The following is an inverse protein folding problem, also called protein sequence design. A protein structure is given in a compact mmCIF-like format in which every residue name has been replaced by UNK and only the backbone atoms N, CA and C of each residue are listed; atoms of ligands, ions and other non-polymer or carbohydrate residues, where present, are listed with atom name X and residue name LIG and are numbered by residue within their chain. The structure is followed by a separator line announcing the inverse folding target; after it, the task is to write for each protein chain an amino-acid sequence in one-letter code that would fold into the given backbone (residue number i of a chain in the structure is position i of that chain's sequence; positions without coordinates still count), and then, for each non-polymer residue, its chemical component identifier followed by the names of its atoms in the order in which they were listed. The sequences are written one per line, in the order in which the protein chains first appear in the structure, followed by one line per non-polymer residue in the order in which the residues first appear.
data_IF_896502884151
#
_entry.id   IF_896502884151
#
_cell.length_a   1.000
_cell.length_b   1.000
_cell.length_c   1.000
_cell.angle_alpha   90.00
_cell.angle_beta   90.00
_cell.angle_gamma   90.00
#
_symmetry.space_group_name_H-M   'P 1'
#
loop_
_entity.id
_entity.type
_entity.pdbx_description
1 polymer ?
#
# COMPACT_ATOMS: atom_id res chain seq x y z
N UNK A 1 -11.30 -12.95 -10.53
CA UNK A 1 -10.47 -11.52 -11.18
C UNK A 1 -10.12 -10.79 -10.23
N UNK A 2 -9.17 -10.21 -10.53
CA UNK A 2 -8.28 -9.06 -9.90
C UNK A 2 -8.96 -7.75 -9.90
N UNK A 3 -9.49 -6.58 -9.48
CA UNK A 3 -9.46 -5.55 -9.67
C UNK A 3 -8.70 -5.18 -10.42
N UNK A 4 -8.39 -4.11 -11.40
CA UNK A 4 -7.43 -3.22 -12.15
C UNK A 4 -7.06 -2.23 -10.78
N UNK A 5 -5.63 -2.21 -11.04
CA UNK A 5 -4.84 -1.32 -10.00
C UNK A 5 -5.03 0.26 -9.98
N UNK A 6 -5.66 0.82 -11.11
CA UNK A 6 -6.52 2.34 -10.63
C UNK A 6 -7.67 1.85 -10.19
N UNK A 7 -8.33 1.06 -10.34
CA UNK A 7 -9.96 0.72 -9.77
C UNK A 7 -9.57 0.75 -8.14
N UNK A 8 -8.63 -0.75 -7.97
CA UNK A 8 -8.56 -0.74 -6.72
C UNK A 8 -7.91 0.55 -5.57
N UNK A 9 -6.99 1.19 -6.09
CA UNK A 9 -6.70 2.49 -5.93
C UNK A 9 -7.17 3.34 -5.32
N UNK A 10 -8.27 3.95 -6.77
CA UNK A 10 -9.48 4.50 -6.52
C UNK A 10 -10.14 4.23 -5.21
N UNK A 11 -11.00 3.05 -4.92
CA UNK A 11 -11.50 2.40 -4.04
C UNK A 11 -11.24 2.88 -2.47
N UNK A 12 -10.10 2.30 -2.43
CA UNK A 12 -9.28 2.44 -1.41
C UNK A 12 -9.27 3.88 -0.71
N UNK A 13 -8.88 4.32 -1.63
CA UNK A 13 -8.56 6.29 -1.13
C UNK A 13 -9.95 6.79 -1.10
N UNK A 14 -11.19 6.33 -1.12
CA UNK A 14 -12.75 6.23 -1.05
C UNK A 14 -12.73 5.88 0.06
N UNK A 15 -12.33 4.85 0.54
CA UNK A 15 -12.32 3.85 2.02
C UNK A 15 -12.16 5.13 2.80
N UNK A 16 -10.56 5.69 2.57
CA UNK A 16 -9.73 6.30 3.40
C UNK A 16 -10.62 7.41 3.55
N UNK A 17 -10.85 8.39 2.74
CA UNK A 17 -12.26 9.42 3.01
C UNK A 17 -12.72 9.08 3.49
N UNK A 18 -14.15 8.18 3.55
CA UNK A 18 -14.75 7.92 4.68
C UNK A 18 -14.40 7.72 5.82
N UNK A 19 -13.51 7.04 6.25
CA UNK A 19 -12.63 6.81 7.67
C UNK A 19 -12.58 8.12 8.27
N UNK A 20 -12.20 9.32 7.39
CA UNK A 20 -11.81 10.69 7.93
C UNK A 20 -9.99 10.38 7.60
N UNK A 21 -9.37 9.70 6.86
CA UNK A 21 -8.33 9.78 6.77
C UNK A 21 -7.91 10.10 5.49
N UNK A 22 -6.82 11.16 5.00
CA UNK A 22 -6.31 12.13 4.36
C UNK A 22 -5.55 10.90 3.67
N UNK A 23 -5.80 11.07 2.21
CA UNK A 23 -5.18 9.71 1.64
C UNK A 23 -4.57 10.29 -0.32
N UNK A 24 -3.62 9.90 -0.90
CA UNK A 24 -3.23 10.70 -1.87
C UNK A 24 -2.54 9.92 -3.10
N UNK A 25 -2.64 9.51 -3.89
CA UNK A 25 -1.53 8.81 -5.16
C UNK A 25 0.00 9.91 -5.06
N UNK A 26 0.70 9.70 -4.74
CA UNK A 26 2.01 9.94 -4.65
C UNK A 26 2.74 9.57 -6.50
N UNK A 27 2.77 8.13 -6.58
CA UNK A 27 3.09 7.96 -7.67
C UNK A 27 2.17 6.93 -8.54
N UNK A 28 1.42 7.30 -10.00
CA UNK A 28 1.19 6.10 -10.53
C UNK A 28 1.77 5.69 -11.31
N UNK A 29 1.31 4.25 -11.18
CA UNK A 29 1.91 2.86 -11.88
C UNK A 29 0.90 2.92 -12.89
N UNK A 30 1.09 1.69 -13.19
CA UNK A 30 0.17 0.81 -14.43
C UNK A 30 -1.21 0.74 -14.21
N UNK A 31 -2.05 0.72 -15.18
CA UNK A 31 -3.57 1.12 -14.72
C UNK A 31 -3.80 -0.09 -14.23
N UNK A 32 -3.65 -1.46 -15.05
CA UNK A 32 -4.05 -2.52 -14.66
C UNK A 32 -3.35 -3.52 -13.79
N UNK A 33 -2.62 -3.62 -13.79
CA UNK A 33 -1.76 -4.96 -13.09
C UNK A 33 -0.21 -4.31 -12.62
N UNK A 34 -0.28 -2.98 -11.92
CA UNK A 34 0.86 -2.83 -11.04
C UNK A 34 0.80 -2.76 -9.90
N UNK A 35 2.02 -2.82 -9.16
CA UNK A 35 1.61 -3.17 -7.80
C UNK A 35 1.85 -2.18 -7.41
N UNK A 36 0.65 -2.32 -5.96
CA UNK A 36 0.33 -1.28 -5.09
C UNK A 36 1.23 -1.54 -3.95
N UNK A 37 1.97 -0.28 -3.49
CA UNK A 37 2.48 0.08 -2.51
C UNK A 37 2.12 1.01 -1.79
N UNK A 38 1.45 1.18 -0.39
CA UNK A 38 1.29 2.20 0.05
C UNK A 38 1.93 2.33 2.25
N UNK A 39 2.06 3.52 2.08
CA UNK A 39 2.20 4.17 2.97
C UNK A 39 1.54 4.85 3.84
N UNK A 40 1.84 4.37 5.61
CA UNK A 40 0.91 5.55 6.12
C UNK A 40 1.77 6.13 7.47
N UNK A 41 1.85 7.73 7.10
CA UNK A 41 2.35 8.39 8.10
C UNK A 41 1.89 8.31 9.40
N UNK A 42 2.57 8.21 9.85
CA UNK A 42 1.96 8.68 11.62
C UNK A 42 2.42 9.91 12.09
N UNK A 43 2.16 10.81 11.11
CA UNK A 43 2.64 12.24 11.43
C UNK A 43 3.32 12.75 12.81
N UNK A 44 4.59 11.57 13.07
CA UNK A 44 5.51 12.00 14.19
C UNK A 44 6.74 11.61 13.50
N UNK A 45 7.51 11.94 11.95
CA UNK A 45 8.47 11.55 12.01
C UNK A 45 8.23 9.75 11.29
N UNK A 46 7.82 8.77 11.38
CA UNK A 46 7.90 7.61 11.40
C UNK A 46 6.37 7.50 10.41
N UNK A 47 6.33 5.70 10.00
CA UNK A 47 5.49 5.76 8.94
C UNK A 47 5.69 4.00 8.96
N UNK A 48 5.20 3.37 8.53
CA UNK A 48 4.84 1.68 8.37
C UNK A 48 4.79 1.78 6.78
N UNK A 49 5.27 0.73 5.86
CA UNK A 49 5.19 0.89 4.31
C UNK A 49 4.20 -0.42 4.34
N UNK A 50 3.44 -0.60 3.45
CA UNK A 50 3.04 -2.34 3.38
C UNK A 50 3.17 -2.09 1.76
N UNK A 51 3.73 -3.81 1.01
CA UNK A 51 4.00 -3.75 -0.08
C UNK A 51 2.89 -5.09 -0.19
N UNK A 52 3.05 -5.57 -1.92
CA UNK A 52 1.68 -6.65 -2.14
C UNK A 52 2.44 -7.65 -1.31
N UNK A 53 1.73 -8.29 -1.13
CA UNK A 53 1.79 -9.89 -0.63
C UNK A 53 2.27 -10.75 -1.55
N UNK A 54 3.63 -11.59 -1.68
CA UNK A 54 3.45 -12.70 -2.24
C UNK A 54 2.67 -13.42 -3.11
N UNK A 55 2.71 -13.62 -4.05
CA UNK A 55 1.45 -14.95 -4.41
C UNK A 55 0.96 -15.99 -3.82
N UNK A 56 2.08 -16.36 -3.59
CA UNK A 56 2.00 -17.78 -2.47
C UNK A 56 0.99 -17.70 -1.67
N UNK A 57 0.89 -16.28 -1.05
CA UNK A 57 0.33 -16.03 0.17
C UNK A 57 -1.10 -16.02 0.26
N UNK A 58 -1.78 -15.86 -1.17
CA UNK A 58 -2.90 -15.34 -1.33
C UNK A 58 -4.23 -17.44 -1.30
N UNK A 59 -5.55 -16.69 -0.59
CA UNK A 59 -5.94 -17.67 -0.20
C UNK A 59 -6.90 -17.72 -2.04
N UNK A 60 -6.92 -19.05 -2.12
CA UNK A 60 -6.67 -19.28 -3.54
C UNK A 60 -8.76 -19.15 -3.66
N UNK A 61 -9.68 -19.12 -2.63
CA UNK A 61 -11.00 -18.64 -3.07
C UNK A 61 -11.20 -17.52 -2.92
N UNK A 62 -9.91 -16.72 -2.64
CA UNK A 62 -10.50 -14.64 -2.64
C UNK A 62 -9.61 -14.32 -3.92
N UNK A 63 -9.80 -14.80 -5.38
CA UNK A 63 -8.51 -14.45 -6.23
C UNK A 63 -9.07 -12.99 -6.41
N UNK A 64 -9.92 -12.42 -6.27
CA UNK A 64 -10.36 -10.90 -6.33
C UNK A 64 -9.99 -9.81 -5.19
N UNK A 65 -9.45 -10.42 -4.28
CA UNK A 65 -8.84 -9.75 -3.57
C UNK A 65 -7.34 -9.37 -3.18
N UNK A 66 -6.57 -8.00 -2.93
CA UNK A 66 -5.50 -7.87 -3.05
C UNK A 66 -4.70 -7.96 -0.70
N UNK A 67 -3.68 -8.38 -1.02
CA UNK A 67 -3.14 -8.77 0.14
C UNK A 67 -2.15 -8.05 0.52
N UNK A 68 -2.05 -7.32 1.63
CA UNK A 68 -0.42 -6.74 1.87
C UNK A 68 0.46 -7.35 3.07
N UNK A 69 1.45 -7.31 2.77
CA UNK A 69 2.61 -7.36 4.12
C UNK A 69 2.92 -5.94 4.47
N UNK A 70 3.49 -5.78 5.73
CA UNK A 70 4.12 -4.82 6.28
C UNK A 70 5.77 -5.38 6.31
N UNK A 71 6.37 -4.06 5.29
CA UNK A 71 8.00 -4.54 5.12
C UNK A 71 8.85 -4.21 6.27
N UNK A 72 8.46 -4.02 7.90
CA UNK A 72 8.85 -4.20 9.18
C UNK A 72 8.13 -4.23 10.03
N UNK A 73 8.31 -4.58 11.01
CA UNK A 73 7.24 -5.32 12.02
C UNK A 73 6.19 -4.17 12.83
N UNK A 74 7.79 -2.96 13.11
CA UNK A 74 7.67 -1.62 13.69
C UNK A 74 7.79 -0.29 12.59
N UNK A 75 6.98 0.68 12.95
CA UNK A 75 7.30 2.01 12.29
C UNK A 75 8.76 2.12 12.01
N UNK A 76 9.11 3.08 10.92
CA UNK A 76 10.54 3.22 10.36
C UNK A 76 10.37 4.26 10.49
N UNK A 77 11.75 5.33 10.82
CA UNK A 77 11.90 6.89 10.49
C UNK A 77 11.22 6.89 8.71
N UNK A 78 10.60 7.82 8.26
CA UNK A 78 10.33 8.26 7.07
C UNK A 78 10.84 8.23 5.80
N UNK A 79 12.03 9.06 6.28
CA UNK A 79 13.44 8.87 5.02
C UNK A 79 13.76 7.63 4.83
N UNK A 80 13.76 6.48 5.39
CA UNK A 80 13.89 5.02 5.30
C UNK A 80 13.05 4.28 4.52
N UNK A 81 11.54 4.93 4.93
CA UNK A 81 10.57 4.51 3.53
C UNK A 81 10.34 4.97 2.47
N UNK A 82 10.99 6.23 2.45
CA UNK A 82 11.28 6.73 1.31
C UNK A 82 12.55 6.01 -0.30
N UNK A 83 13.95 6.05 0.90
CA UNK A 83 14.83 5.18 0.23
C UNK A 83 14.30 4.12 -0.03
N UNK A 84 13.31 3.14 0.63
CA UNK A 84 13.09 1.59 0.29
C UNK A 84 11.95 2.22 -0.90
N UNK A 85 11.07 3.04 -0.67
CA UNK A 85 10.11 3.46 -1.99
C UNK A 85 10.98 3.47 -3.43
N UNK A 86 12.13 4.33 -3.32
CA UNK A 86 12.96 4.71 -4.67
C UNK A 86 13.44 3.16 -5.03
N UNK A 87 13.93 2.44 -4.25
CA UNK A 87 14.29 1.22 -4.91
C UNK A 87 13.43 0.02 -5.32
N UNK A 88 12.42 0.28 -4.48
CA UNK A 88 10.83 -0.65 -5.44
C UNK A 88 11.02 0.51 -6.47
N UNK A 89 10.51 1.63 -6.74
CA UNK A 89 9.91 2.08 -8.25
C UNK A 89 11.40 2.01 -9.25
N UNK A 90 12.66 1.78 -8.81
CA UNK A 90 13.51 1.28 -9.65
C UNK A 90 14.02 -0.01 -9.94
N UNK A 91 13.13 -0.77 -9.29
CA UNK A 91 13.02 -2.49 -9.66
C UNK A 91 11.66 -2.25 -10.68
N UNK A 92 10.92 -2.09 -10.16
CA UNK A 92 9.63 -2.09 -10.94
C UNK A 92 8.69 -0.53 -11.26
N UNK A 93 8.93 -0.11 -12.27
CA UNK A 93 8.84 1.52 -12.40
C UNK A 93 6.94 1.33 -12.98
N UNK A 94 6.15 0.26 -12.94
CA UNK A 94 5.11 0.07 -13.04
C UNK A 94 4.14 0.66 -11.85
N UNK A 95 5.13 0.12 -10.62
CA UNK A 95 4.13 0.32 -9.12
C UNK A 95 3.30 1.75 -9.23
N UNK A 96 2.53 1.29 -8.38
CA UNK A 96 2.17 2.59 -7.74
C UNK A 96 2.40 3.03 -5.94
N UNK A 97 2.46 4.03 -5.94
CA UNK A 97 2.89 4.66 -4.61
C UNK A 97 1.48 5.40 -3.96
N UNK A 98 0.81 4.74 -2.82
CA UNK A 98 -0.36 5.84 -1.93
C UNK A 98 0.16 5.72 -1.01
N UNK A 99 0.24 7.38 -0.15
CA UNK A 99 0.32 7.18 1.02
C UNK A 99 -0.79 7.71 1.69
N UNK A 100 -1.22 7.59 3.32
CA UNK A 100 -1.93 7.82 3.98
C UNK A 100 -1.80 8.40 5.26
N UNK A 101 -2.21 9.24 5.68
CA UNK A 101 -1.69 10.27 6.92
C UNK A 101 -2.68 9.98 8.34
N UNK A 102 -2.40 9.32 8.94
CA UNK A 102 -3.13 8.54 10.23
C UNK A 102 -2.14 8.66 11.39
N UNK A 103 -2.60 9.01 12.94
CA UNK A 103 -1.76 9.22 13.98
C UNK A 103 -1.94 7.34 14.70
N UNK A 104 -2.99 6.67 14.39
CA UNK A 104 -3.41 5.32 15.15
C UNK A 104 -2.82 4.56 14.34
N UNK A 105 -2.48 5.05 12.96
CA UNK A 105 -1.69 3.87 12.08
C UNK A 105 -2.81 2.69 11.10
N UNK A 106 -4.17 3.54 11.19
CA UNK A 106 -5.17 2.41 10.50
C UNK A 106 -4.66 2.20 9.15
N UNK A 107 -4.88 1.08 8.54
CA UNK A 107 -4.52 1.24 7.10
C UNK A 107 -5.67 0.66 6.57
N UNK A 108 -6.43 -0.27 6.50
CA UNK A 108 -7.67 -0.15 5.95
C UNK A 108 -7.23 -1.32 4.84
N UNK A 109 -6.48 -2.33 5.09
CA UNK A 109 -5.64 -3.20 4.13
C UNK A 109 -6.19 -4.54 4.61
N UNK A 110 -6.17 -5.54 3.81
CA UNK A 110 -6.33 -7.01 4.09
C UNK A 110 -4.83 -7.34 3.94
N UNK A 111 -4.70 -7.99 5.29
CA UNK A 111 -3.18 -8.83 5.30
C UNK A 111 -3.14 -9.79 5.12
N UNK A 112 -2.17 -10.14 4.30
CA UNK A 112 -1.71 -11.70 4.46
C UNK A 112 -1.14 -12.43 5.68
N UNK A 113 -1.94 -13.79 5.75
CA UNK A 113 -1.46 -14.52 6.70
C UNK A 113 -0.14 -14.96 6.67
N UNK A 114 0.17 -15.11 7.91
CA UNK A 114 1.99 -15.65 7.84
C UNK A 114 1.64 -17.09 8.33
#
# INVERSE_FOLDING_TARGET
MRLKSNIWVAAYLRRCQTEGVYGAVVRRGAEEAGAVFVKVSLLDGQAMLYAPAPQTSYDDDRPVDRFFVPVAQQPLPEHTIEERLAKEIRFDPDAWIVETEDRAGRHFLDLAKT
#
